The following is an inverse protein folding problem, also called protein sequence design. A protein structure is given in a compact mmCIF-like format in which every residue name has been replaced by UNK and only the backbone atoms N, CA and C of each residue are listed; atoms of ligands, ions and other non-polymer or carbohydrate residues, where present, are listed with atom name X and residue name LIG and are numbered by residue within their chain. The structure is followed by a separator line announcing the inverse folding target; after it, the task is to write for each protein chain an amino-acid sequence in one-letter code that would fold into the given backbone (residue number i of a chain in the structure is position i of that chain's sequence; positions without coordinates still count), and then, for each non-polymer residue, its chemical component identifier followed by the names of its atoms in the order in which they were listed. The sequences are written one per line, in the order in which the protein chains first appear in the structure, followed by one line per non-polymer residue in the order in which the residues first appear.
data_IF_813341045461
#
_entry.id   IF_813341045461
#
_cell.length_a   1.000
_cell.length_b   1.000
_cell.length_c   1.000
_cell.angle_alpha   90.00
_cell.angle_beta   90.00
_cell.angle_gamma   90.00
#
_symmetry.space_group_name_H-M   'P 1'
#
loop_
_entity.id
_entity.type
_entity.pdbx_description
1 polymer ?
#
# COMPACT_ATOMS: atom_id res chain seq x y z
N UNK A 1 -7.19 14.14 5.01
CA UNK A 1 -7.17 12.73 5.68
C UNK A 1 -7.39 13.41 7.41
N UNK A 2 -8.11 12.06 7.71
CA UNK A 2 -8.33 12.09 9.10
C UNK A 2 -6.92 11.49 10.06
N UNK A 3 -6.76 12.12 10.59
CA UNK A 3 -5.80 11.32 11.46
C UNK A 3 -6.01 10.28 12.35
N UNK A 4 -5.69 8.99 11.93
CA UNK A 4 -5.81 7.21 12.30
C UNK A 4 -5.29 7.46 14.01
N UNK A 5 -6.40 7.78 14.84
CA UNK A 5 -6.36 7.65 16.39
C UNK A 5 -6.00 6.38 17.03
N UNK A 6 -5.49 5.43 17.34
CA UNK A 6 -5.33 4.44 18.44
C UNK A 6 -5.88 4.44 19.77
N UNK A 7 -7.11 3.66 19.86
CA UNK A 7 -7.84 4.15 20.78
C UNK A 7 -7.68 2.79 22.45
N UNK A 8 -7.01 1.89 21.98
CA UNK A 8 -7.06 0.91 22.90
C UNK A 8 -8.43 -0.09 22.63
N UNK A 9 -9.39 -0.25 22.14
CA UNK A 9 -10.09 -0.74 21.31
C UNK A 9 -10.24 -1.60 20.21
N UNK A 10 -9.28 -1.53 19.32
CA UNK A 10 -9.30 -1.65 17.89
C UNK A 10 -9.73 -3.18 17.87
N UNK A 11 -10.55 -3.53 17.07
CA UNK A 11 -11.01 -4.96 16.62
C UNK A 11 -10.31 -6.16 16.25
N UNK A 12 -8.90 -5.46 15.80
CA UNK A 12 -7.80 -6.15 15.24
C UNK A 12 -6.58 -6.40 16.55
N UNK A 13 -6.96 -5.90 17.69
CA UNK A 13 -6.04 -6.07 19.15
C UNK A 13 -6.19 -8.13 19.34
N UNK A 14 -7.10 -8.63 18.82
CA UNK A 14 -6.40 -9.53 18.95
C UNK A 14 -6.10 -10.90 17.87
N UNK A 15 -5.56 -9.74 16.99
CA UNK A 15 -5.02 -10.22 15.74
C UNK A 15 -5.71 -10.61 15.20
N UNK A 16 -5.16 -10.31 13.42
CA UNK A 16 -5.45 -10.92 12.17
C UNK A 16 -4.82 -11.87 11.41
N UNK A 17 -6.08 -13.25 10.79
CA UNK A 17 -5.25 -14.33 10.14
C UNK A 17 -5.59 -13.81 8.95
N UNK A 18 -4.13 -13.33 8.26
CA UNK A 18 -3.40 -13.18 6.92
C UNK A 18 -2.30 -13.33 6.17
N UNK A 19 -2.74 -14.07 5.19
CA UNK A 19 -1.13 -14.38 3.95
C UNK A 19 -1.31 -13.85 3.02
N UNK A 20 0.23 -13.56 2.34
CA UNK A 20 -0.13 -12.92 1.33
C UNK A 20 -0.15 -14.52 -0.05
N UNK A 21 -1.44 -14.21 -1.02
CA UNK A 21 -1.38 -15.38 -1.65
C UNK A 21 -0.61 -15.41 -3.04
N UNK A 22 0.20 -14.22 -3.43
CA UNK A 22 0.76 -13.59 -4.25
C UNK A 22 -0.34 -13.78 -5.90
N UNK A 23 -1.25 -13.36 -5.44
CA UNK A 23 -2.98 -12.64 -5.80
C UNK A 23 -3.17 -11.88 -6.82
N UNK A 24 -1.60 -10.96 -7.18
CA UNK A 24 -1.50 -9.82 -7.69
C UNK A 24 -2.69 -8.46 -7.57
N UNK A 25 -4.08 -9.05 -6.72
CA UNK A 25 -5.07 -7.95 -6.69
C UNK A 25 -4.71 -6.81 -5.86
N UNK A 26 -4.09 -6.28 -4.97
CA UNK A 26 -3.61 -5.52 -4.44
C UNK A 26 -2.76 -4.30 -5.60
N UNK A 27 -2.31 -4.65 -6.63
CA UNK A 27 -1.73 -3.75 -8.03
C UNK A 27 -2.79 -3.34 -9.02
N UNK A 28 -3.87 -4.15 -9.00
CA UNK A 28 -5.23 -3.50 -9.69
C UNK A 28 -6.28 -2.63 -8.90
N UNK A 29 -6.55 -1.87 -9.49
CA UNK A 29 -7.25 -0.48 -9.14
C UNK A 29 -8.69 -0.99 -9.15
N UNK A 30 -9.20 -0.83 -8.09
CA UNK A 30 -10.31 -1.55 -7.37
C UNK A 30 -11.18 0.17 -6.56
N UNK A 31 -12.39 0.28 -7.03
CA UNK A 31 -12.85 1.57 -6.22
C UNK A 31 -12.39 2.88 -6.36
N UNK A 32 -12.12 3.70 -4.36
CA UNK A 32 -11.42 4.41 -4.74
C UNK A 32 -9.75 3.91 -4.38
N UNK A 33 -9.15 2.96 -4.76
CA UNK A 33 -8.19 2.27 -4.31
C UNK A 33 -7.41 2.12 -5.76
N UNK A 34 -6.73 3.62 -6.49
CA UNK A 34 -6.05 3.17 -7.68
C UNK A 34 -4.35 3.76 -7.52
N UNK A 35 -4.52 4.68 -6.91
CA UNK A 35 -3.35 4.94 -6.62
C UNK A 35 -2.20 4.55 -5.60
N UNK A 36 -0.95 4.38 -6.16
CA UNK A 36 0.14 4.17 -5.73
C UNK A 36 0.76 5.52 -5.07
N UNK A 37 0.58 5.52 -3.51
CA UNK A 37 1.58 6.76 -3.13
C UNK A 37 2.51 6.71 -2.72
N UNK A 38 3.71 7.61 -2.89
CA UNK A 38 4.88 7.21 -2.89
C UNK A 38 5.73 8.79 -1.81
N UNK A 39 6.43 8.14 -1.08
CA UNK A 39 7.24 8.97 -0.41
C UNK A 39 8.48 9.40 -0.85
N UNK A 40 9.72 10.59 -0.85
CA UNK A 40 10.80 10.13 -1.34
C UNK A 40 11.18 9.16 -0.96
N UNK A 41 11.37 8.71 0.07
CA UNK A 41 12.08 7.13 0.33
C UNK A 41 11.45 6.17 -0.30
N UNK A 42 10.13 6.24 -0.77
CA UNK A 42 9.39 4.99 -1.91
C UNK A 42 10.72 5.17 -3.08
N UNK A 43 10.39 6.72 -3.81
CA UNK A 43 10.92 7.09 -4.94
C UNK A 43 12.70 6.76 -4.92
N UNK A 44 13.18 6.94 -4.00
CA UNK A 44 14.40 6.17 -3.73
C UNK A 44 14.73 4.85 -4.13
N UNK A 45 13.94 4.14 -3.24
CA UNK A 45 13.72 2.17 -3.49
C UNK A 45 13.13 1.94 -4.66
N UNK A 46 12.90 2.48 -5.28
CA UNK A 46 12.71 2.48 -6.98
C UNK A 46 14.07 2.74 -7.63
N UNK A 47 14.27 3.59 -7.60
CA UNK A 47 15.47 4.25 -8.25
C UNK A 47 16.56 3.52 -8.21
N UNK A 48 16.82 3.03 -6.97
CA UNK A 48 18.00 1.98 -6.61
C UNK A 48 17.55 0.89 -7.69
N UNK A 49 16.27 -0.06 -7.17
CA UNK A 49 16.05 -1.16 -8.20
C UNK A 49 16.19 -1.31 -9.41
N UNK A 50 15.81 -0.43 -9.82
CA UNK A 50 15.98 0.24 -11.43
C UNK A 50 17.49 1.08 -11.79
N UNK A 51 18.34 0.82 -10.74
CA UNK A 51 19.45 1.39 -11.37
C UNK A 51 19.51 2.51 -12.03
N UNK A 52 18.69 3.49 -11.72
CA UNK A 52 18.84 4.90 -12.10
C UNK A 52 18.58 6.02 -11.10
N UNK A 53 18.84 7.25 -11.38
CA UNK A 53 19.10 8.45 -10.37
C UNK A 53 17.44 8.71 -9.98
N UNK A 54 17.20 9.41 -8.69
CA UNK A 54 15.93 9.44 -8.01
C UNK A 54 15.10 10.65 -8.92
N UNK A 55 15.81 11.70 -9.17
CA UNK A 55 15.27 12.66 -10.30
C UNK A 55 14.17 11.78 -11.66
N UNK A 56 14.98 10.88 -12.24
CA UNK A 56 14.80 9.72 -13.36
C UNK A 56 13.95 9.34 -13.26
N UNK A 57 13.53 8.58 -12.02
CA UNK A 57 13.03 7.64 -11.86
C UNK A 57 11.21 8.64 -11.41
N UNK A 58 11.61 9.70 -10.53
CA UNK A 58 10.43 10.53 -10.46
C UNK A 58 10.00 11.19 -12.04
N UNK A 59 10.64 11.50 -12.93
CA UNK A 59 10.18 12.02 -14.18
C UNK A 59 9.45 11.51 -14.59
N UNK A 60 10.08 9.67 -15.12
CA UNK A 60 9.76 9.00 -15.72
C UNK A 60 8.29 8.09 -15.03
N UNK A 61 8.28 7.88 -14.12
CA UNK A 61 7.12 6.71 -13.55
C UNK A 61 5.77 7.46 -12.27
N UNK A 62 6.85 8.59 -11.67
CA UNK A 62 5.63 9.56 -10.76
C UNK A 62 4.96 10.37 -11.49
N UNK A 63 3.66 10.82 -10.85
CA UNK A 63 2.59 11.95 -11.05
C UNK A 63 2.56 12.84 -10.01
N UNK A 64 1.65 14.08 -9.70
CA UNK A 64 1.64 14.32 -8.87
C UNK A 64 0.89 15.30 -8.89
N UNK A 65 -1.07 14.41 -7.96
CA UNK A 65 -1.85 15.14 -7.71
C UNK A 65 -2.63 15.78 -6.58
N UNK A 66 -2.52 16.94 -6.60
CA UNK A 66 -3.23 17.33 -4.81
C UNK A 66 -2.10 18.35 -4.26
N UNK A 67 -0.86 17.79 -4.39
CA UNK A 67 0.55 17.92 -3.46
C UNK A 67 1.26 16.92 -3.66
N UNK A 68 0.60 15.41 -3.61
CA UNK A 68 0.75 13.97 -3.36
C UNK A 68 1.63 13.36 -4.41
N UNK A 69 2.62 12.59 -4.14
CA UNK A 69 3.55 11.69 -5.22
C UNK A 69 2.75 10.61 -5.56
N UNK A 70 2.48 9.84 -6.24
CA UNK A 70 1.82 8.92 -6.88
C UNK A 70 2.46 8.27 -8.36
N UNK A 71 2.66 6.97 -8.12
CA UNK A 71 2.65 6.14 -9.85
C UNK A 71 1.71 6.82 -10.59
N UNK A 72 2.41 6.71 -12.07
CA UNK A 72 1.71 7.17 -13.10
C UNK A 72 0.94 6.08 -13.21
N UNK A 73 -0.66 6.07 -13.75
CA UNK A 73 -1.46 4.84 -13.87
C UNK A 73 -1.83 4.94 -15.85
N UNK A 74 -2.20 4.23 -16.22
CA UNK A 74 -2.63 4.45 -17.89
C UNK A 74 -4.15 4.37 -17.87
N UNK A 75 -4.82 5.16 -18.06
CA UNK A 75 -6.05 5.49 -18.13
C UNK A 75 -6.97 4.62 -18.98
N UNK A 76 -6.60 3.94 -19.66
CA UNK A 76 -7.07 2.64 -20.31
C UNK A 76 -6.58 0.44 -19.60
N UNK A 77 -5.72 0.93 -18.32
CA UNK A 77 -5.50 0.41 -17.84
C UNK A 77 -4.93 0.32 -16.76
N UNK A 78 -6.34 0.85 -15.49
CA UNK A 78 -5.93 1.54 -14.44
C UNK A 78 -4.70 0.54 -13.44
N UNK A 79 -4.30 -0.41 -14.00
CA UNK A 79 -3.46 -1.37 -13.11
C UNK A 79 -2.15 -0.75 -12.61
N UNK A 80 -1.53 -1.32 -11.69
CA UNK A 80 -0.47 -0.57 -11.08
C UNK A 80 0.50 -1.10 -12.41
N UNK A 81 0.90 -0.06 -12.89
CA UNK A 81 2.50 -0.16 -14.12
C UNK A 81 3.46 -1.53 -13.86
N UNK A 82 3.66 -1.49 -12.88
CA UNK A 82 5.15 -2.87 -12.21
C UNK A 82 4.09 -4.26 -12.39
N UNK A 83 2.62 -4.66 -12.55
CA UNK A 83 2.11 -5.61 -12.65
C UNK A 83 2.41 -6.68 -13.70
N UNK A 84 2.70 -7.50 -13.42
CA UNK A 84 3.20 -8.48 -14.70
C UNK A 84 2.57 -9.87 -14.32
N UNK A 85 1.60 -10.07 -15.01
CA UNK A 85 0.45 -11.45 -14.52
C UNK A 85 -0.13 -11.07 -13.56
N UNK A 86 0.30 -12.14 -12.46
CA UNK A 86 -0.12 -12.06 -10.94
C UNK A 86 0.85 -11.31 -10.18
N UNK A 87 1.64 -10.61 -10.44
CA UNK A 87 3.23 -10.59 -9.37
C UNK A 87 3.74 -9.43 -9.94
N UNK A 88 3.84 -8.66 -8.52
CA UNK A 88 4.72 -7.42 -8.96
C UNK A 88 6.02 -7.57 -9.45
N UNK A 89 6.38 -6.88 -10.55
CA UNK A 89 7.71 -6.92 -11.12
C UNK A 89 8.87 -6.17 -10.46
N UNK A 90 8.40 -5.10 -9.85
CA UNK A 90 9.63 -4.48 -8.77
C UNK A 90 9.21 -5.19 -7.45
N UNK A 91 8.99 -6.16 -6.96
CA UNK A 91 8.25 -6.64 -5.68
C UNK A 91 9.04 -6.10 -4.20
N UNK A 92 10.95 -6.20 -4.71
CA UNK A 92 11.69 -5.90 -3.81
C UNK A 92 12.01 -4.14 -3.13
N UNK A 93 11.36 -3.82 -4.15
CA UNK A 93 11.24 -2.16 -4.16
C UNK A 93 9.59 -1.67 -3.93
N UNK A 94 9.02 -2.44 -3.70
CA UNK A 94 7.55 -1.80 -3.60
C UNK A 94 7.61 -0.73 -2.46
N UNK A 95 6.81 0.58 -2.46
CA UNK A 95 6.39 1.57 -1.68
C UNK A 95 5.75 1.01 -0.09
N UNK A 96 6.52 1.91 0.77
CA UNK A 96 5.48 1.41 2.16
C UNK A 96 4.09 1.44 1.73
N UNK A 97 3.34 1.79 1.27
CA UNK A 97 1.47 1.34 1.04
C UNK A 97 1.46 0.00 0.48
N UNK A 98 2.68 -0.18 -0.76
CA UNK A 98 2.16 -1.81 -1.31
C UNK A 98 2.94 -2.88 -0.12
N UNK A 99 3.78 -2.55 0.87
CA UNK A 99 4.03 -3.58 1.65
C UNK A 99 3.17 -3.49 2.94
N UNK A 100 2.68 -2.19 3.66
CA UNK A 100 1.88 -2.34 4.50
C UNK A 100 0.33 -3.03 4.55
N UNK A 101 0.10 -3.71 2.85
CA UNK A 101 -1.39 -3.90 2.54
C UNK A 101 -0.92 -5.29 3.56
N UNK A 102 -2.17 -5.63 3.99
CA UNK A 102 -3.95 -4.18 4.03
C UNK A 102 -4.03 -3.76 5.17
N UNK A 103 -3.14 -3.52 5.84
CA UNK A 103 -3.27 -2.83 6.95
C UNK A 103 -2.94 -0.95 6.89
N UNK A 104 -3.90 -0.60 6.32
CA UNK A 104 -3.84 0.96 5.86
C UNK A 104 -4.72 1.04 7.14
N UNK A 105 -4.23 2.51 7.43
CA UNK A 105 -5.10 3.05 8.38
C UNK A 105 -6.64 3.50 8.09
N UNK A 106 -6.97 4.27 6.52
CA UNK A 106 -8.17 4.13 6.26
C UNK A 106 -8.94 3.08 6.18
N UNK A 107 -8.69 1.62 5.77
CA UNK A 107 -8.92 0.47 5.80
C UNK A 107 -9.42 -0.07 7.82
N UNK A 108 -8.54 0.19 8.37
CA UNK A 108 -8.69 -0.82 9.99
C UNK A 108 -9.83 -0.40 10.52
N UNK A 109 -10.41 0.62 10.67
CA UNK A 109 -11.87 0.12 11.18
C UNK A 109 -12.65 -1.05 10.63
N UNK A 110 -13.53 -1.41 11.36
CA UNK A 110 -14.23 -2.90 11.12
C UNK A 110 -15.14 -3.03 9.98
N UNK A 111 -15.43 -2.06 9.92
CA UNK A 111 -16.81 -1.59 8.64
C UNK A 111 -15.82 -1.65 7.03
N UNK A 112 -14.71 -0.71 7.06
CA UNK A 112 -14.16 -0.47 5.92
C UNK A 112 -13.30 -1.69 5.88
N UNK A 113 -12.78 -2.41 6.47
CA UNK A 113 -12.12 -3.58 6.47
C UNK A 113 -13.01 -4.77 5.57
N UNK A 114 -14.13 -5.23 6.33
CA UNK A 114 -15.08 -6.00 5.78
C UNK A 114 -15.37 -5.67 4.44
N UNK A 115 -15.44 -4.40 3.93
CA UNK A 115 -15.82 -3.83 2.63
C UNK A 115 -14.81 -3.87 1.57
N UNK A 116 -13.89 -3.17 2.29
CA UNK A 116 -12.41 -2.87 1.11
C UNK A 116 -11.60 -3.62 1.10
N UNK A 117 -11.14 -5.00 2.41
CA UNK A 117 -10.08 -5.62 2.79
C UNK A 117 -10.29 -6.70 2.27
N UNK A 118 -11.62 -7.36 3.41
CA UNK A 118 -12.24 -8.83 2.99
C UNK A 118 -13.10 -9.64 1.74
N UNK A 119 -13.39 -8.53 1.27
CA UNK A 119 -13.98 -8.69 0.48
C UNK A 119 -13.00 -8.87 -1.12
N UNK A 120 -11.93 -8.13 -1.08
CA UNK A 120 -11.13 -8.20 -2.49
C UNK A 120 -10.07 -8.76 -1.83
N UNK A 121 -9.32 -9.02 -0.83
CA UNK A 121 -8.01 -9.49 -0.80
C UNK A 121 -8.07 -11.20 -0.60
N UNK A 122 -7.90 -11.98 -1.27
CA UNK A 122 -7.99 -13.50 -0.76
C UNK A 122 -6.86 -13.78 0.32
N UNK A 123 -6.33 -12.94 0.53
CA UNK A 123 -5.55 -13.46 2.18
C UNK A 123 -5.90 -13.36 3.08
N UNK A 124 -7.01 -12.47 3.37
CA UNK A 124 -7.69 -12.64 4.86
C UNK A 124 -8.57 -13.58 5.14
N UNK A 125 -7.96 -14.27 6.11
CA UNK A 125 -8.49 -15.37 6.91
C UNK A 125 -7.48 -16.56 6.48
N UNK A 126 -6.40 -16.36 5.87
CA UNK A 126 -5.44 -17.29 5.34
C UNK A 126 -4.22 -17.32 6.40
N UNK A 127 -3.22 -18.38 6.16
CA UNK A 127 -2.13 -18.25 7.03
C UNK A 127 -2.09 -18.22 8.08
N UNK A 128 -1.33 -17.89 8.71
CA UNK A 128 -0.68 -17.47 10.55
C UNK A 128 -1.45 -16.16 11.02
N UNK A 129 -1.94 -16.18 12.27
CA UNK A 129 -2.54 -15.16 13.15
C UNK A 129 -1.04 -13.65 13.13
N UNK A 130 -1.45 -12.49 12.16
CA UNK A 130 -0.42 -11.69 12.50
C UNK A 130 -0.98 -11.00 13.77
N UNK A 131 -0.02 -10.49 15.16
CA UNK A 131 -0.12 -10.01 16.10
C UNK A 131 -0.79 -9.07 16.18
N UNK A 132 -0.97 -8.69 16.92
CA UNK A 132 -1.43 -7.27 17.23
C UNK A 132 -0.08 -6.12 17.21
N UNK A 133 0.92 -6.39 17.85
CA UNK A 133 2.16 -5.57 17.64
C UNK A 133 2.62 -5.20 16.17
N UNK A 134 2.46 -6.26 15.30
CA UNK A 134 3.26 -6.19 13.97
C UNK A 134 2.22 -5.06 12.95
N UNK A 135 0.55 -5.31 13.28
CA UNK A 135 -0.01 -5.04 12.18
C UNK A 135 -0.31 -3.54 13.31
N UNK A 136 0.08 -3.10 14.37
CA UNK A 136 0.46 -1.66 14.80
C UNK A 136 1.69 -0.72 14.61
N UNK A 137 2.45 -1.73 14.07
CA UNK A 137 4.19 -1.60 13.59
C UNK A 137 3.86 -0.97 12.26
N UNK A 138 3.26 -1.74 11.46
CA UNK A 138 2.63 -1.44 10.04
C UNK A 138 2.32 -0.04 9.97
N UNK A 139 1.10 -0.19 10.51
CA UNK A 139 0.03 0.85 10.55
C UNK A 139 0.79 2.52 10.79
N UNK A 140 1.76 2.11 12.28
CA UNK A 140 3.09 3.45 11.96
C UNK A 140 3.79 3.38 10.95
N UNK A 141 4.05 2.66 10.63
CA UNK A 141 5.28 2.72 8.90
C UNK A 141 4.11 3.67 8.23
N UNK A 142 2.89 2.87 7.73
CA UNK A 142 2.31 3.84 6.88
C UNK A 142 1.90 4.80 6.79
N UNK A 143 1.60 5.78 8.11
CA UNK A 143 1.17 7.04 8.67
C UNK A 143 2.31 7.89 8.39
N UNK A 144 3.60 7.15 8.86
CA UNK A 144 4.91 8.39 8.70
C UNK A 144 5.23 8.42 6.95
N UNK A 145 4.64 7.35 6.42
CA UNK A 145 5.11 7.59 4.71
C UNK A 145 4.45 8.60 4.61
N UNK A 146 2.88 8.71 5.11
CA UNK A 146 2.16 9.64 4.82
C UNK A 146 2.32 11.02 4.72
N UNK A 147 3.21 11.20 5.65
CA UNK A 147 3.52 12.49 5.85
C UNK A 147 4.89 13.19 5.30
N UNK A 148 5.37 12.22 4.66
CA UNK A 148 6.53 12.43 3.39
C UNK A 148 5.92 12.28 1.90
N UNK A 149 4.29 12.05 1.64
CA UNK A 149 3.85 12.05 0.42
C UNK A 149 3.82 13.26 -0.72
N UNK A 150 4.32 14.25 -0.01
CA UNK A 150 3.80 15.24 -0.17
C UNK A 150 5.16 16.18 -0.75
N UNK A 151 6.14 15.54 -0.39
CA UNK A 151 7.57 16.15 -0.43
C UNK A 151 8.37 15.63 -1.27
#
# INVERSE_FOLDING_TARGET
MEEFKFTGDEWWRKGVRFECTGSGKCCTSHGEYGYVFLSLEDRKRFAKHFNMRVGEFTKKYCARSGGIWHLKEDPKNPDCMFLKGKSCGAYEARPTQCRTWPFWPEVMNAKSWAKDVKAFCPGVGRGEVIPAEKIEAQLREQIQSEKGWGK
#
